data_IF_008093560265
#
_entry.id   IF_008093560265
#
_cell.length_a   1.000
_cell.length_b   1.000
_cell.length_c   1.000
_cell.angle_alpha   90.00
_cell.angle_beta   90.00
_cell.angle_gamma   90.00
#
_symmetry.space_group_name_H-M   'P 1'
#
loop_
_entity.id
_entity.type
_entity.pdbx_description
1 polymer ?
#
# COMPACT_ATOMS: atom_id res chain seq x y z
N UNK A 1 12.80 9.36 -2.09
CA UNK A 1 12.33 10.37 -1.07
C UNK A 1 13.04 11.87 -1.34
N UNK A 2 14.41 11.63 -0.88
CA UNK A 2 15.52 12.47 -1.37
C UNK A 2 15.54 13.35 -2.72
N UNK A 3 15.27 12.46 -4.03
CA UNK A 3 15.69 12.93 -4.84
C UNK A 3 14.30 13.35 -5.05
N UNK A 4 12.88 13.65 -4.36
CA UNK A 4 12.09 14.75 -5.22
C UNK A 4 12.17 15.43 -4.39
N UNK A 5 12.64 16.07 -3.21
CA UNK A 5 13.37 17.30 -2.54
C UNK A 5 14.05 17.63 -3.48
N UNK A 6 14.99 16.99 -4.34
CA UNK A 6 15.78 17.45 -5.32
C UNK A 6 15.77 18.13 -6.14
N UNK A 7 14.51 17.13 -6.88
CA UNK A 7 14.40 17.57 -8.14
C UNK A 7 13.01 19.04 -8.49
N UNK A 8 12.04 18.79 -7.17
CA UNK A 8 10.68 19.66 -6.97
C UNK A 8 11.10 20.74 -6.28
N UNK A 9 10.66 22.20 -6.60
CA UNK A 9 11.14 23.24 -5.68
C UNK A 9 10.27 22.98 -4.90
N UNK A 10 10.29 23.93 -3.39
CA UNK A 10 9.88 24.17 -1.97
C UNK A 10 8.23 24.88 -2.86
N UNK A 11 7.34 24.00 -2.04
CA UNK A 11 5.82 24.58 -2.28
C UNK A 11 4.62 23.19 -2.46
N UNK A 12 3.56 23.84 -2.40
CA UNK A 12 2.25 22.47 -2.37
C UNK A 12 2.45 21.25 -3.46
N UNK A 13 2.75 21.85 -4.46
CA UNK A 13 3.23 21.06 -5.32
C UNK A 13 4.13 20.14 -5.28
N UNK A 14 5.47 20.39 -4.24
CA UNK A 14 6.25 19.15 -3.97
C UNK A 14 5.79 17.99 -3.17
N UNK A 15 4.94 18.57 -1.95
CA UNK A 15 4.18 17.76 -1.10
C UNK A 15 3.44 16.76 -1.72
N UNK A 16 2.26 17.22 -2.62
CA UNK A 16 1.63 16.15 -3.38
C UNK A 16 2.58 14.69 -4.06
N UNK A 17 3.15 15.34 -4.59
CA UNK A 17 4.15 14.69 -5.59
C UNK A 17 4.97 13.93 -4.71
N UNK A 18 5.62 14.19 -3.81
CA UNK A 18 6.48 13.31 -2.87
C UNK A 18 5.70 12.34 -2.16
N UNK A 19 4.43 13.12 -1.54
CA UNK A 19 3.30 12.06 -1.25
C UNK A 19 2.92 11.09 -2.60
N UNK A 20 2.82 11.29 -3.81
CA UNK A 20 2.37 10.01 -4.19
C UNK A 20 3.52 9.38 -4.95
N UNK A 21 4.76 9.64 -4.78
CA UNK A 21 6.34 8.91 -4.99
C UNK A 21 6.06 8.27 -3.88
N UNK A 22 5.77 8.24 -2.39
CA UNK A 22 6.11 7.52 -0.97
C UNK A 22 4.87 6.21 -1.08
N UNK A 23 3.24 6.75 -1.93
CA UNK A 23 2.61 6.10 -1.31
C UNK A 23 2.76 5.14 -3.03
N UNK A 24 3.72 5.35 -3.72
CA UNK A 24 3.83 4.26 -4.75
C UNK A 24 4.91 3.39 -4.44
N UNK A 25 5.83 3.98 -3.96
CA UNK A 25 6.93 2.92 -3.19
C UNK A 25 6.55 1.99 -2.44
N UNK A 26 6.05 3.02 -1.40
CA UNK A 26 5.00 1.92 -0.76
C UNK A 26 4.16 1.15 -1.06
N UNK A 27 3.34 0.82 -1.81
CA UNK A 27 3.15 -0.42 -2.60
C UNK A 27 3.67 -1.29 -3.61
N UNK A 28 4.86 -0.53 -4.24
CA UNK A 28 5.32 -1.85 -4.33
C UNK A 28 6.44 -2.46 -3.83
N UNK A 29 6.81 -1.52 -2.27
CA UNK A 29 7.73 -2.59 -1.07
C UNK A 29 6.23 -3.44 -0.86
N UNK A 30 5.64 -3.62 -0.30
CA UNK A 30 4.42 -4.04 -0.02
C UNK A 30 3.90 -5.43 -0.92
N UNK A 31 3.67 -5.46 -2.36
CA UNK A 31 3.61 -5.99 -3.39
C UNK A 31 4.72 -7.03 -3.31
N UNK A 32 6.15 -6.41 -3.19
CA UNK A 32 7.60 -7.78 -3.02
C UNK A 32 7.93 -8.57 -1.92
N UNK A 33 7.29 -7.98 -1.11
CA UNK A 33 7.23 -8.42 0.21
C UNK A 33 6.26 -9.72 0.05
N UNK A 34 4.81 -9.82 0.13
CA UNK A 34 3.67 -9.97 0.27
C UNK A 34 2.77 -9.72 -0.83
N UNK A 35 3.30 -10.65 -2.04
CA UNK A 35 2.57 -10.68 -3.33
C UNK A 35 1.35 -10.88 -3.21
N UNK A 36 0.90 -12.30 -3.02
CA UNK A 36 -0.25 -12.77 -2.87
C UNK A 36 -1.26 -12.30 -1.92
N UNK A 37 -1.01 -12.02 -0.99
CA UNK A 37 -2.14 -11.11 0.04
C UNK A 37 -2.18 -9.58 -0.46
N UNK A 38 -1.10 -9.14 -1.09
CA UNK A 38 -1.54 -7.53 -1.45
C UNK A 38 -2.21 -7.34 -3.21
N UNK A 39 -2.13 -8.70 -3.67
CA UNK A 39 -3.37 -8.61 -4.66
C UNK A 39 -4.68 -9.44 -4.15
N UNK A 40 -4.56 -10.22 -3.22
CA UNK A 40 -5.68 -10.46 -2.36
C UNK A 40 -6.57 -8.76 -1.47
N UNK A 41 -5.95 -8.14 -1.32
CA UNK A 41 -6.67 -6.70 -0.81
C UNK A 41 -6.87 -6.03 -2.06
N UNK A 42 -6.06 -5.75 -3.22
CA UNK A 42 -6.47 -5.15 -4.03
C UNK A 42 -7.83 -5.64 -5.24
N UNK A 43 -8.19 -6.67 -4.96
CA UNK A 43 -9.44 -7.64 -5.70
C UNK A 43 -10.58 -7.68 -5.00
N UNK A 44 -10.21 -7.58 -3.49
CA UNK A 44 -11.47 -8.09 -2.76
C UNK A 44 -11.72 -6.02 -2.02
N UNK A 45 -11.10 -5.26 -1.51
CA UNK A 45 -11.31 -4.29 -0.88
C UNK A 45 -11.39 -2.92 -1.95
N UNK A 46 -12.32 -3.59 -2.86
CA UNK A 46 -13.42 -1.99 -3.94
C UNK A 46 -14.34 -1.78 -2.90
N UNK A 47 -14.36 -0.16 -2.86
CA UNK A 47 -15.56 0.37 -2.56
C UNK A 47 -16.24 0.56 -3.01
N UNK A 48 -17.30 -0.45 -3.55
CA UNK A 48 -18.56 -0.87 -4.29
C UNK A 48 -18.41 -2.70 -3.73
N UNK A 49 -19.21 -2.93 -3.26
CA UNK A 49 -19.35 -4.54 -2.50
C UNK A 49 -20.15 -4.76 -1.88
N UNK A 50 -20.55 -6.33 -1.51
CA UNK A 50 -21.67 -6.71 -0.75
C UNK A 50 -21.44 -7.15 0.67
N UNK A 51 -21.90 -7.24 2.12
CA UNK A 51 -21.58 -7.76 3.06
C UNK A 51 -20.67 -8.68 3.02
N UNK A 52 -21.06 -9.94 1.81
CA UNK A 52 -19.51 -10.89 1.71
C UNK A 52 -18.08 -10.05 1.60
N UNK A 53 -18.36 -9.18 0.43
CA UNK A 53 -17.32 -8.91 -0.29
C UNK A 53 -16.40 -8.11 0.87
N UNK A 54 -17.04 -7.58 1.91
CA UNK A 54 -16.86 -6.59 3.33
C UNK A 54 -15.61 -7.04 4.01
N UNK A 55 -16.22 -8.87 4.43
CA UNK A 55 -15.65 -9.34 4.99
C UNK A 55 -14.84 -10.48 4.51
N UNK A 56 -14.72 -10.40 3.78
CA UNK A 56 -13.02 -10.91 2.80
C UNK A 56 -12.41 -9.98 2.34
N UNK A 57 -12.16 -8.27 1.85
CA UNK A 57 -11.88 -7.58 2.26
C UNK A 57 -11.09 -7.64 3.36
N UNK A 58 -11.26 -7.45 4.72
CA UNK A 58 -10.86 -7.47 6.23
C UNK A 58 -10.04 -8.84 6.14
N UNK A 59 -10.70 -10.04 5.95
CA UNK A 59 -9.83 -10.97 6.10
C UNK A 59 -8.18 -10.94 5.30
N UNK A 60 -8.73 -9.82 4.19
CA UNK A 60 -7.18 -10.18 3.44
C UNK A 60 -6.38 -9.19 3.48
N UNK A 61 -7.06 -7.83 4.58
CA UNK A 61 -5.84 -7.30 5.43
C UNK A 61 -5.37 -7.68 6.36
N UNK A 62 -5.98 -8.61 7.11
CA UNK A 62 -5.59 -9.24 8.46
C UNK A 62 -3.90 -10.09 7.52
N UNK A 63 -4.46 -10.72 6.79
CA UNK A 63 -3.48 -11.77 6.09
C UNK A 63 -2.43 -11.25 5.58
N UNK A 64 -2.35 -9.93 5.20
CA UNK A 64 -1.30 -8.77 5.01
C UNK A 64 -0.73 -8.58 5.65
N UNK A 65 -1.17 -8.19 6.79
CA UNK A 65 -0.80 -7.45 8.06
C UNK A 65 -0.13 -8.74 8.64
N UNK A 66 0.25 -9.90 8.87
CA UNK A 66 0.40 -11.29 9.29
C UNK A 66 1.67 -11.38 8.33
N UNK A 67 1.87 -11.31 7.18
CA UNK A 67 2.92 -11.64 6.00
C UNK A 67 3.60 -10.29 6.25
N UNK A 68 3.17 -9.25 6.51
CA UNK A 68 4.47 -7.96 6.87
C UNK A 68 5.02 -7.75 8.34
N UNK A 69 4.00 -8.65 8.89
CA UNK A 69 4.81 -8.59 10.58
C UNK A 69 5.93 -10.10 10.34
N UNK A 70 5.80 -10.87 10.09
CA UNK A 70 6.73 -11.81 9.32
C UNK A 70 7.89 -11.28 9.04
N UNK A 71 8.12 -10.15 7.95
CA UNK A 71 9.21 -9.86 7.41
C UNK A 71 9.78 -8.79 8.35
N UNK A 72 9.32 -7.98 9.36
CA UNK A 72 9.54 -6.94 10.34
C UNK A 72 10.21 -7.67 11.88
N UNK A 73 9.74 -8.55 12.24
CA UNK A 73 10.09 -9.70 13.30
C UNK A 73 10.70 -10.53 12.86
N UNK A 74 12.24 -10.53 12.70
CA UNK A 74 12.98 -12.04 11.81
C UNK A 74 13.46 -12.44 13.25
#
# INVERSE_FOLDING_TARGET
LLDCHRRIPSGPGRNSACRHLNNALAICLVSLACPEESEAVRTLCSSAGTALKRRQCQQAQISLSLCLDSHSNP
#
